data_IF_171263860421
#
_entry.id   IF_171263860421
#
_cell.length_a   1.000
_cell.length_b   1.000
_cell.length_c   1.000
_cell.angle_alpha   90.00
_cell.angle_beta   90.00
_cell.angle_gamma   90.00
#
_symmetry.space_group_name_H-M   'P 1'
#
loop_
_entity.id
_entity.type
_entity.pdbx_description
1 polymer ?
#
# COMPACT_ATOMS: atom_id res chain seq x y z
N UNK A 1 34.89 3.44 -11.87
CA UNK A 1 34.37 4.50 -11.21
C UNK A 1 32.94 4.69 -11.27
N UNK A 2 32.48 4.99 -12.29
CA UNK A 2 30.79 4.99 -12.93
C UNK A 2 30.25 3.88 -12.46
N UNK A 3 30.82 2.84 -12.32
CA UNK A 3 30.06 1.21 -12.19
C UNK A 3 29.53 1.52 -10.52
N UNK A 4 30.95 1.77 -9.89
CA UNK A 4 31.24 1.61 -8.39
C UNK A 4 30.18 3.13 -7.47
N UNK A 5 29.54 4.05 -8.23
CA UNK A 5 28.68 5.50 -8.42
C UNK A 5 27.42 4.38 -8.04
N UNK A 6 27.14 4.01 -9.34
CA UNK A 6 25.68 3.45 -9.14
C UNK A 6 25.29 2.59 -8.33
N UNK A 7 25.89 1.37 -8.15
CA UNK A 7 26.09 0.66 -7.22
C UNK A 7 25.60 1.36 -5.89
N UNK A 8 26.64 2.05 -5.05
CA UNK A 8 26.54 2.38 -3.81
C UNK A 8 25.14 3.82 -3.51
N UNK A 9 25.21 4.69 -5.39
CA UNK A 9 23.90 5.16 -4.94
C UNK A 9 22.58 4.22 -4.87
N UNK A 10 22.28 3.30 -5.85
CA UNK A 10 21.33 1.91 -5.44
C UNK A 10 20.89 1.61 -4.46
N UNK A 11 21.93 1.20 -3.55
CA UNK A 11 21.90 1.05 -2.13
C UNK A 11 21.35 1.67 -1.09
N UNK A 12 22.20 3.19 -1.22
CA UNK A 12 21.82 4.08 -0.19
C UNK A 12 20.16 4.42 -0.41
N UNK A 13 19.69 4.86 -1.64
CA UNK A 13 18.17 4.47 -2.45
C UNK A 13 17.80 3.17 -1.41
N UNK A 14 18.24 2.12 -1.92
CA UNK A 14 16.99 0.93 -1.42
C UNK A 14 16.96 0.85 -0.03
N UNK A 15 17.82 0.95 0.65
CA UNK A 15 18.29 1.44 2.54
C UNK A 15 16.87 2.73 2.99
N UNK A 16 17.12 3.69 2.08
CA UNK A 16 15.91 4.89 1.96
C UNK A 16 14.60 4.25 2.05
N UNK A 17 13.95 3.68 0.68
CA UNK A 17 13.25 3.54 0.58
C UNK A 17 12.40 2.42 1.75
N UNK A 18 13.50 1.36 2.19
CA UNK A 18 13.21 0.50 2.92
C UNK A 18 12.61 1.26 4.42
N UNK A 19 13.50 1.78 4.63
CA UNK A 19 13.00 2.83 6.09
C UNK A 19 11.90 3.77 5.67
N UNK A 20 11.69 4.06 5.21
CA UNK A 20 10.55 4.96 4.63
C UNK A 20 9.22 4.05 4.60
N UNK A 21 9.37 2.67 4.30
CA UNK A 21 8.63 2.05 4.53
C UNK A 21 7.58 1.49 5.60
N UNK A 22 8.99 0.98 6.46
CA UNK A 22 8.99 0.61 7.93
C UNK A 22 8.04 1.70 8.46
N UNK A 23 8.85 3.09 8.33
CA UNK A 23 7.53 3.90 9.02
C UNK A 23 5.95 4.13 8.48
N UNK A 24 5.89 4.20 7.13
CA UNK A 24 4.98 3.97 6.48
C UNK A 24 4.18 2.77 7.21
N UNK A 25 4.25 1.68 7.02
CA UNK A 25 3.41 0.55 7.72
C UNK A 25 3.64 0.47 8.93
N UNK A 26 4.14 1.28 9.47
CA UNK A 26 4.09 1.18 11.13
C UNK A 26 2.63 2.24 11.45
N UNK A 27 2.86 3.44 10.76
CA UNK A 27 1.71 4.86 10.99
C UNK A 27 0.51 3.85 10.09
N UNK A 28 0.49 3.56 9.16
CA UNK A 28 -0.62 2.57 8.93
C UNK A 28 -1.32 1.67 9.56
N UNK A 29 -0.65 0.84 10.12
CA UNK A 29 -0.96 -0.15 11.38
C UNK A 29 -1.41 0.42 12.82
N UNK A 30 -0.86 1.31 12.61
CA UNK A 30 -1.31 2.28 14.40
C UNK A 30 -2.65 3.23 13.47
N UNK A 31 -2.53 4.02 12.65
CA UNK A 31 -3.85 4.35 12.23
C UNK A 31 -5.14 3.10 12.00
N UNK A 32 -4.87 2.31 11.20
CA UNK A 32 -5.89 1.29 10.86
C UNK A 32 -6.54 0.56 12.37
N UNK A 33 -5.51 0.72 13.61
CA UNK A 33 -5.93 0.39 15.02
C UNK A 33 -7.04 1.05 15.72
N UNK A 34 -6.43 2.32 15.58
CA UNK A 34 -7.37 3.72 16.32
C UNK A 34 -8.52 3.39 14.98
N UNK A 35 -8.73 3.56 13.80
CA UNK A 35 -9.66 3.74 12.85
C UNK A 35 -10.60 2.77 13.56
N UNK A 36 -10.29 1.19 13.65
CA UNK A 36 -11.06 0.40 14.49
C UNK A 36 -11.80 0.42 15.77
N UNK A 37 -11.20 0.91 16.74
CA UNK A 37 -11.35 1.35 18.00
C UNK A 37 -12.80 2.40 17.78
N UNK A 38 -12.17 3.62 16.93
CA UNK A 38 -13.23 4.16 16.44
C UNK A 38 -14.76 3.87 16.47
N UNK A 39 -14.48 2.91 15.13
CA UNK A 39 -15.75 2.31 14.93
C UNK A 39 -16.43 1.11 16.22
N UNK A 40 -15.46 1.08 16.94
CA UNK A 40 -16.47 0.30 18.07
C UNK A 40 -17.49 1.17 18.69
N UNK A 41 -17.67 1.90 18.82
CA UNK A 41 -19.54 2.35 19.19
C UNK A 41 -20.94 1.99 18.40
N UNK A 42 -20.41 2.28 17.09
CA UNK A 42 -20.74 1.63 16.18
C UNK A 42 -21.47 0.35 16.00
N UNK A 43 -20.05 -0.75 16.03
CA UNK A 43 -20.60 -1.92 15.92
C UNK A 43 -20.92 -2.41 17.36
N UNK A 44 -20.92 -2.53 18.22
CA UNK A 44 -21.70 -2.36 19.53
C UNK A 44 -23.29 -1.98 19.03
N UNK A 45 -23.12 -0.79 18.94
CA UNK A 45 -24.83 -0.29 19.06
C UNK A 45 -25.45 -0.83 17.72
N UNK A 46 -25.08 -1.39 16.84
CA UNK A 46 -25.40 -2.32 15.76
C UNK A 46 -25.90 -3.42 15.85
N UNK A 47 -25.36 -4.87 16.71
CA UNK A 47 -25.50 -5.89 17.55
C UNK A 47 -26.98 -5.73 18.76
N UNK A 48 -26.48 -4.77 19.40
CA UNK A 48 -28.30 -4.90 19.76
C UNK A 48 -29.01 -3.97 19.37
N UNK A 49 -28.86 -3.45 18.05
CA UNK A 49 -30.16 -2.90 17.34
C UNK A 49 -31.52 -3.73 16.83
N UNK A 50 -32.65 -3.02 16.89
CA UNK A 50 -33.61 -4.24 16.54
C UNK A 50 -33.78 -4.22 15.46
N UNK A 51 -33.98 -5.56 15.07
CA UNK A 51 -33.98 -6.50 13.88
C UNK A 51 -34.62 -5.61 12.74
N UNK A 52 -35.56 -4.47 12.50
CA UNK A 52 -36.55 -3.96 11.69
C UNK A 52 -35.45 -2.94 10.84
N UNK A 53 -34.37 -2.48 10.89
CA UNK A 53 -33.53 -1.44 9.66
C UNK A 53 -32.69 -1.08 10.43
N UNK A 54 -31.89 -0.38 9.15
CA UNK A 54 -30.44 0.40 9.79
C UNK A 54 -30.62 1.86 10.37
N UNK A 55 -30.17 1.96 11.40
CA UNK A 55 -30.45 3.40 12.07
C UNK A 55 -30.52 4.83 11.15
N UNK A 56 -31.45 5.73 11.18
CA UNK A 56 -31.32 7.31 10.04
C UNK A 56 -29.90 7.62 10.58
N UNK A 57 -29.20 7.96 9.48
CA UNK A 57 -27.70 8.78 9.55
C UNK A 57 -27.52 9.64 10.79
N UNK A 58 -28.42 10.64 11.54
CA UNK A 58 -27.89 11.12 12.37
C UNK A 58 -27.91 10.89 13.61
N UNK A 59 -28.65 9.31 13.14
CA UNK A 59 -28.03 8.58 14.85
C UNK A 59 -26.70 8.21 14.80
N UNK A 60 -26.70 7.53 13.60
CA UNK A 60 -24.72 7.32 12.99
C UNK A 60 -23.80 8.06 13.45
N UNK A 61 -24.22 9.19 12.93
CA UNK A 61 -23.39 10.18 13.63
C UNK A 61 -23.18 10.56 14.97
N UNK A 62 -24.57 10.67 15.59
CA UNK A 62 -24.14 10.51 17.21
C UNK A 62 -23.36 9.65 18.18
N UNK A 63 -23.39 8.26 17.21
CA UNK A 63 -22.58 7.21 17.94
C UNK A 63 -21.33 7.13 17.70
N UNK A 64 -20.61 8.18 16.13
CA UNK A 64 -19.64 8.34 15.91
C UNK A 64 -18.74 9.16 16.52
N UNK A 65 -19.94 10.36 17.32
CA UNK A 65 -19.10 11.77 17.90
C UNK A 65 -18.14 11.09 18.71
N UNK A 66 -18.55 10.53 19.86
CA UNK A 66 -17.06 9.99 20.80
C UNK A 66 -16.01 9.63 20.29
N UNK A 67 -16.17 8.77 18.90
CA UNK A 67 -14.67 8.48 18.09
C UNK A 67 -14.38 9.58 17.04
N UNK A 68 -15.11 10.58 16.74
CA UNK A 68 -14.43 11.71 15.92
C UNK A 68 -13.05 12.04 16.35
N UNK A 69 -12.48 12.42 17.12
CA UNK A 69 -11.09 12.73 17.60
C UNK A 69 -9.83 11.27 17.19
N UNK A 70 -10.36 10.33 17.31
CA UNK A 70 -9.95 8.97 17.26
C UNK A 70 -9.71 8.72 15.33
N UNK A 71 -10.96 9.03 14.96
CA UNK A 71 -11.05 8.99 13.10
C UNK A 71 -10.02 10.00 13.21
N UNK A 72 -10.02 11.19 13.16
CA UNK A 72 -9.21 12.31 12.50
C UNK A 72 -8.38 11.96 12.98
N UNK A 73 -7.54 11.84 13.89
CA UNK A 73 -6.13 11.40 14.00
C UNK A 73 -5.79 10.08 13.33
N UNK A 74 -6.59 8.63 13.28
CA UNK A 74 -6.71 7.47 12.34
C UNK A 74 -6.74 7.89 10.96
N UNK A 75 -7.23 9.10 10.48
CA UNK A 75 -7.13 9.43 9.26
C UNK A 75 -5.99 10.37 8.70
N UNK A 76 -5.44 11.52 9.95
CA UNK A 76 -4.29 11.71 9.59
C UNK A 76 -2.94 10.69 9.36
N UNK A 77 -2.90 9.55 10.47
CA UNK A 77 -1.65 9.16 10.83
C UNK A 77 -1.87 8.18 8.88
N UNK A 78 -3.27 7.72 8.46
CA UNK A 78 -3.00 6.89 7.22
C UNK A 78 -2.61 8.28 6.14
N UNK A 79 -3.14 8.97 6.48
CA UNK A 79 -2.65 10.10 5.34
C UNK A 79 -0.89 10.31 5.21
N UNK A 80 -0.54 10.25 6.25
CA UNK A 80 1.29 10.54 6.42
C UNK A 80 1.67 9.39 6.17
N UNK A 81 1.33 8.24 6.17
CA UNK A 81 1.56 6.73 6.01
C UNK A 81 1.50 6.69 4.46
N UNK A 82 0.59 6.89 4.06
CA UNK A 82 0.26 7.18 2.27
C UNK A 82 1.24 8.40 1.27
N UNK A 83 1.36 8.91 2.19
CA UNK A 83 2.31 9.91 1.39
C UNK A 83 4.03 9.54 1.72
N UNK A 84 4.54 9.17 2.80
CA UNK A 84 5.48 8.51 2.98
C UNK A 84 5.97 7.17 2.22
N UNK A 85 4.95 6.44 1.78
CA UNK A 85 4.86 4.98 1.10
C UNK A 85 5.04 5.64 -0.63
N UNK A 86 4.12 6.86 -0.97
CA UNK A 86 4.80 7.31 -2.28
C UNK A 86 6.14 7.63 -2.10
N UNK A 87 6.89 8.46 -1.52
CA UNK A 87 7.85 8.89 -1.20
C UNK A 87 8.94 7.96 -1.35
N UNK A 88 9.00 6.72 -0.87
CA UNK A 88 9.38 5.46 -0.43
C UNK A 88 9.58 4.85 -1.80
N UNK A 89 8.07 4.65 -2.63
CA UNK A 89 8.16 3.54 -3.88
C UNK A 89 8.82 4.62 -4.81
N UNK A 90 8.15 6.18 -5.23
CA UNK A 90 8.63 7.01 -6.19
C UNK A 90 9.60 7.87 -6.73
N UNK A 91 10.50 8.22 -5.16
CA UNK A 91 11.53 8.92 -4.61
C UNK A 91 12.61 8.14 -4.60
N UNK A 92 12.51 6.82 -3.77
CA UNK A 92 13.59 6.04 -3.29
C UNK A 92 13.67 5.02 -4.13
N UNK A 93 12.84 3.76 -4.29
CA UNK A 93 12.53 2.86 -4.76
C UNK A 93 13.14 2.62 -6.10
N UNK A 94 12.13 3.15 -7.15
CA UNK A 94 12.53 2.97 -8.59
C UNK A 94 13.80 4.01 -9.19
N UNK A 95 14.29 5.18 -7.97
CA UNK A 95 15.46 5.47 -8.41
C UNK A 95 16.35 4.48 -8.21
N UNK A 96 16.11 3.93 -7.19
CA UNK A 96 17.19 2.67 -6.27
C UNK A 96 17.62 1.60 -8.00
N UNK A 97 16.15 0.91 -8.23
CA UNK A 97 16.39 -0.37 -9.07
C UNK A 97 16.73 0.29 -10.39
N UNK A 98 16.73 1.25 -10.67
CA UNK A 98 17.53 1.64 -12.05
C UNK A 98 19.01 2.38 -11.96
N UNK A 99 19.27 2.96 -11.19
CA UNK A 99 20.47 2.49 -10.41
C UNK A 99 21.35 1.32 -10.17
N UNK A 100 20.82 0.69 -9.57
CA UNK A 100 21.36 -1.04 -9.55
C UNK A 100 21.48 -2.12 -10.90
N UNK A 101 20.11 -1.05 -11.93
CA UNK A 101 20.46 -1.93 -13.41
C UNK A 101 21.09 -1.07 -13.84
N UNK A 102 21.82 -0.50 -13.76
CA UNK A 102 23.25 0.18 -14.44
C UNK A 102 24.31 -0.57 -14.20
N UNK A 103 24.28 -0.80 -12.50
CA UNK A 103 25.50 -1.64 -11.95
C UNK A 103 25.50 -2.71 -12.60
N UNK A 104 24.61 -3.11 -12.55
CA UNK A 104 24.26 -5.05 -13.38
C UNK A 104 23.35 -5.12 -14.24
N UNK A 105 23.46 -5.67 -15.50
CA UNK A 105 22.61 -6.11 -16.08
C UNK A 105 21.39 -6.85 -16.18
N UNK A 106 21.55 -7.80 -15.22
CA UNK A 106 21.11 -8.73 -14.38
C UNK A 106 20.02 -8.23 -13.91
N UNK A 107 19.83 -7.48 -13.24
CA UNK A 107 18.57 -6.48 -12.68
C UNK A 107 18.44 -4.88 -13.73
N UNK A 108 18.28 -5.16 -14.59
CA UNK A 108 17.42 -4.64 -15.79
C UNK A 108 16.31 -4.82 -15.88
N UNK A 109 15.33 -6.14 -16.15
CA UNK A 109 14.38 -6.52 -16.34
C UNK A 109 13.81 -6.43 -14.58
N UNK A 110 13.76 -6.78 -13.56
CA UNK A 110 13.32 -6.44 -12.73
C UNK A 110 13.02 -4.84 -11.97
N UNK A 111 14.04 -3.94 -12.99
CA UNK A 111 13.77 -2.92 -12.30
C UNK A 111 12.74 -1.98 -13.56
N UNK A 112 13.07 -2.70 -14.80
CA UNK A 112 11.68 -2.15 -15.67
C UNK A 112 10.55 -2.85 -15.24
N UNK A 113 10.20 -3.65 -14.25
CA UNK A 113 8.69 -4.43 -13.49
C UNK A 113 8.79 -3.46 -12.55
N UNK A 114 9.51 -3.07 -12.06
CA UNK A 114 9.42 -1.53 -10.76
C UNK A 114 8.91 -0.72 -11.26
N UNK A 115 9.39 0.24 -12.32
CA UNK A 115 9.26 1.27 -12.97
C UNK A 115 7.74 0.93 -13.17
N UNK A 116 7.71 0.59 -14.68
CA UNK A 116 6.24 0.49 -15.49
C UNK A 116 5.03 0.13 -14.14
N UNK A 117 5.28 -0.95 -13.65
CA UNK A 117 4.19 -1.56 -12.92
C UNK A 117 3.71 -0.08 -11.98
N UNK A 118 4.57 0.31 -11.02
CA UNK A 118 4.15 1.51 -10.28
C UNK A 118 3.77 2.56 -11.13
N UNK A 119 4.11 3.78 -12.14
CA UNK A 119 3.99 4.13 -12.99
C UNK A 119 2.63 3.75 -13.54
N UNK A 120 2.55 2.75 -13.86
CA UNK A 120 1.22 2.69 -14.63
C UNK A 120 0.37 2.63 -13.58
N UNK A 121 0.18 2.26 -12.71
CA UNK A 121 -0.98 1.67 -11.07
C UNK A 121 -1.04 3.14 -10.80
N UNK A 122 0.03 4.13 -10.64
CA UNK A 122 -0.29 5.59 -10.18
C UNK A 122 -1.04 6.26 -11.36
N UNK A 123 -0.77 6.24 -12.63
CA UNK A 123 -1.50 6.79 -13.53
C UNK A 123 -3.08 6.45 -13.75
N UNK A 124 -3.51 4.76 -13.58
CA UNK A 124 -4.36 4.43 -14.13
C UNK A 124 -5.26 4.53 -12.20
N UNK A 125 -5.05 4.35 -11.24
CA UNK A 125 -5.37 4.83 -10.15
C UNK A 125 -5.42 6.24 -9.83
N UNK A 126 -4.99 7.34 -10.45
CA UNK A 126 -5.10 8.86 -10.52
C UNK A 126 -6.57 8.79 -11.31
N UNK A 127 -6.60 8.00 -12.81
CA UNK A 127 -7.76 8.09 -13.40
C UNK A 127 -8.90 7.60 -13.09
N UNK A 128 -8.93 6.24 -12.43
CA UNK A 128 -10.12 5.74 -11.45
C UNK A 128 -10.91 6.61 -10.67
N UNK A 129 -9.76 7.81 -9.43
CA UNK A 129 -10.15 8.64 -8.57
C UNK A 129 -11.05 9.61 -9.41
N UNK A 130 -10.58 10.10 -10.81
CA UNK A 130 -11.15 11.14 -11.14
C UNK A 130 -12.43 10.88 -11.53
N UNK A 131 -12.34 9.67 -12.61
CA UNK A 131 -13.54 9.05 -12.71
C UNK A 131 -14.86 8.99 -11.79
N UNK A 132 -14.42 8.93 -10.66
CA UNK A 132 -15.54 8.42 -9.44
C UNK A 132 -15.83 9.71 -8.62
N UNK A 133 -14.39 10.34 -8.93
CA UNK A 133 -14.79 11.44 -8.41
C UNK A 133 -15.96 12.31 -8.98
N UNK A 134 -15.78 12.00 -10.37
CA UNK A 134 -16.70 13.03 -10.96
C UNK A 134 -18.08 12.24 -10.62
N UNK A 135 -18.20 11.25 -10.95
CA UNK A 135 -19.73 10.10 -10.54
C UNK A 135 -20.00 10.96 -9.39
N UNK A 136 -19.21 10.73 -7.84
CA UNK A 136 -20.13 11.48 -7.00
C UNK A 136 -20.24 12.69 -6.84
N UNK A 137 -19.68 13.46 -7.40
CA UNK A 137 -19.76 15.02 -7.62
C UNK A 137 -20.97 15.27 -8.50
N UNK A 138 -21.50 14.73 -9.24
CA UNK A 138 -22.78 14.86 -10.15
C UNK A 138 -23.89 14.20 -9.03
N UNK A 139 -23.62 13.39 -8.08
CA UNK A 139 -24.28 12.52 -6.97
C UNK A 139 -25.06 13.47 -5.70
N UNK A 140 -23.89 14.14 -4.94
CA UNK A 140 -23.56 14.90 -4.24
C UNK A 140 -25.08 15.66 -3.95
N UNK A 141 -25.33 16.45 -4.89
CA UNK A 141 -26.57 17.81 -4.76
C UNK A 141 -27.70 17.28 -4.72
N UNK A 142 -28.09 15.58 -5.17
CA UNK A 142 -29.43 14.78 -5.19
C UNK A 142 -29.68 13.95 -4.27
N UNK A 143 -28.52 13.26 -3.73
CA UNK A 143 -28.41 12.73 -1.90
C UNK A 143 -28.77 13.68 -1.08
N UNK A 144 -28.02 14.75 -1.17
CA UNK A 144 -28.68 15.85 0.21
C UNK A 144 -29.94 16.45 -0.33
N UNK A 145 -30.75 16.25 -1.30
CA UNK A 145 -32.26 16.74 -1.60
C UNK A 145 -32.99 15.65 -1.59
N UNK A 146 -32.55 14.48 -1.20
CA UNK A 146 -33.74 13.25 -1.04
C UNK A 146 -34.34 12.96 -2.39
N UNK A 147 -33.84 13.14 -3.61
CA UNK A 147 -34.08 13.17 -4.95
C UNK A 147 -33.74 11.48 -5.56
N UNK A 148 -34.59 10.74 -5.60
CA UNK A 148 -34.15 9.63 -6.41
C UNK A 148 -33.85 9.61 -8.11
N UNK A 149 -32.61 9.49 -8.80
CA UNK A 149 -32.13 9.27 -9.66
C UNK A 149 -32.94 8.98 -10.68
N UNK A 150 -33.65 9.40 -11.94
CA UNK A 150 -34.32 8.72 -13.00
C UNK A 150 -33.53 7.46 -13.73
N UNK A 151 -33.94 6.35 -14.40
CA UNK A 151 -33.33 5.05 -14.71
C UNK A 151 -32.33 5.50 -15.85
N UNK A 152 -32.68 6.39 -16.96
CA UNK A 152 -31.56 7.04 -17.51
C UNK A 152 -29.81 7.64 -16.82
N UNK A 153 -30.32 7.86 -15.72
CA UNK A 153 -28.81 8.43 -14.45
C UNK A 153 -28.63 7.38 -14.18
N UNK A 154 -29.38 6.37 -13.58
CA UNK A 154 -28.88 5.43 -12.97
C UNK A 154 -27.81 4.37 -13.70
N UNK A 155 -28.39 4.19 -14.77
CA UNK A 155 -27.49 3.96 -15.81
C UNK A 155 -26.33 4.15 -15.94
N UNK A 156 -26.14 5.84 -16.34
CA UNK A 156 -24.69 6.80 -16.12
C UNK A 156 -23.73 6.41 -14.91
N UNK A 157 -24.62 6.22 -13.86
CA UNK A 157 -23.80 5.86 -12.59
C UNK A 157 -23.18 4.70 -12.65
N UNK A 158 -23.59 3.48 -12.91
CA UNK A 158 -23.33 2.55 -12.99
C UNK A 158 -22.70 2.33 -14.02
N UNK A 159 -22.54 2.91 -15.59
CA UNK A 159 -21.44 3.02 -16.60
C UNK A 159 -20.14 3.73 -15.54
N UNK A 160 -20.66 4.90 -14.64
CA UNK A 160 -19.37 5.70 -14.36
C UNK A 160 -18.46 4.72 -13.15
N UNK A 161 -19.52 4.19 -12.69
CA UNK A 161 -18.70 3.67 -11.09
C UNK A 161 -17.83 1.83 -12.11
N UNK A 162 -18.73 1.48 -12.52
CA UNK A 162 -17.80 -0.07 -13.53
C UNK A 162 -16.91 0.61 -13.92
N UNK A 163 -16.88 1.66 -14.99
CA UNK A 163 -15.68 2.29 -15.35
C UNK A 163 -14.62 2.53 -14.60
N UNK A 164 -14.75 3.40 -13.34
CA UNK A 164 -13.92 3.69 -12.20
C UNK A 164 -13.29 2.38 -11.82
N UNK A 165 -14.01 1.40 -11.40
CA UNK A 165 -13.88 0.08 -11.13
C UNK A 165 -12.83 -0.67 -11.59
N UNK A 166 -12.90 -1.16 -12.68
CA UNK A 166 -12.04 -1.45 -14.12
C UNK A 166 -10.94 -1.02 -13.96
N UNK A 167 -10.71 0.66 -14.03
CA UNK A 167 -8.92 1.52 -14.00
C UNK A 167 -8.73 0.77 -12.36
N UNK A 168 -9.35 1.06 -11.61
CA UNK A 168 -8.58 0.38 -10.17
C UNK A 168 -8.00 -1.19 -10.45
N UNK A 169 -9.17 -2.09 -11.00
CA UNK A 169 -8.52 -2.89 -11.43
C UNK A 169 -7.19 -3.05 -12.12
N UNK A 170 -7.08 -2.43 -12.98
CA UNK A 170 -6.13 -2.44 -14.31
C UNK A 170 -5.00 -1.86 -13.38
N UNK A 171 -4.92 -0.97 -12.52
CA UNK A 171 -3.79 0.11 -11.66
C UNK A 171 -3.77 -1.19 -10.35
N UNK A 172 -4.28 -2.26 -9.78
CA UNK A 172 -4.14 -3.40 -9.24
C UNK A 172 -3.15 -4.45 -9.50
N UNK A 173 -3.65 -4.76 -10.86
CA UNK A 173 -2.71 -5.42 -11.45
C UNK A 173 -1.40 -4.82 -11.80
N UNK A 174 -1.09 -3.78 -12.77
CA UNK A 174 0.07 -2.60 -12.57
C UNK A 174 0.79 -2.77 -11.00
N UNK A 175 0.37 -2.54 -10.28
CA UNK A 175 1.24 -2.55 -8.81
C UNK A 175 1.30 -3.77 -8.48
N UNK A 176 0.64 -4.52 -8.70
CA UNK A 176 1.09 -5.97 -8.56
C UNK A 176 2.31 -6.94 -9.50
N UNK A 177 2.32 -6.38 -10.56
CA UNK A 177 3.68 -6.14 -11.68
C UNK A 177 4.70 -4.98 -11.19
N UNK A 178 4.81 -4.37 -10.30
CA UNK A 178 5.35 -3.52 -10.15
C UNK A 178 6.18 -4.15 -8.44
N UNK A 179 5.33 -4.58 -7.95
CA UNK A 179 6.08 -5.49 -6.87
C UNK A 179 6.60 -7.16 -7.20
N UNK A 180 5.96 -7.44 -8.31
CA UNK A 180 6.76 -8.67 -8.47
C UNK A 180 8.47 -8.07 -9.12
N UNK A 181 8.71 -7.40 -9.76
CA UNK A 181 9.66 -6.63 -10.21
C UNK A 181 10.54 -6.19 -8.74
N UNK A 182 9.92 -6.14 -7.44
CA UNK A 182 10.68 -5.80 -6.61
C UNK A 182 10.97 -7.15 -5.87
N UNK A 183 10.37 -8.24 -5.82
CA UNK A 183 11.26 -9.43 -5.25
C UNK A 183 11.74 -9.96 -6.03
N UNK A 184 11.92 -10.21 -7.44
CA UNK A 184 13.00 -10.10 -8.61
C UNK A 184 13.91 -9.61 -8.12
N UNK A 185 13.89 -8.52 -8.02
CA UNK A 185 14.86 -7.59 -7.66
C UNK A 185 15.85 -7.77 -6.51
N UNK A 186 15.29 -8.28 -5.69
CA UNK A 186 15.68 -8.73 -4.40
C UNK A 186 16.36 -10.19 -4.27
N UNK A 187 15.69 -11.07 -4.99
CA UNK A 187 16.25 -12.27 -5.27
C UNK A 187 17.64 -12.38 -5.92
N UNK A 188 17.69 -11.26 -7.39
CA UNK A 188 19.05 -11.02 -7.73
C UNK A 188 20.26 -10.55 -7.34
N UNK A 189 19.89 -9.46 -6.42
CA UNK A 189 20.78 -8.40 -5.44
C UNK A 189 21.36 -9.66 -4.58
N UNK A 190 20.69 -10.08 -4.10
CA UNK A 190 21.20 -11.49 -2.89
C UNK A 190 22.14 -12.73 -3.47
N UNK A 191 21.55 -12.73 -4.87
CA UNK A 191 23.12 -13.63 -5.47
C UNK A 191 24.12 -12.66 -6.27
N UNK A 192 23.90 -11.37 -6.62
CA UNK A 192 24.89 -10.58 -7.20
C UNK A 192 26.05 -9.87 -5.84
N UNK A 193 25.45 -9.90 -4.71
CA UNK A 193 25.97 -9.37 -3.63
C UNK A 193 26.51 -10.56 -2.44
N UNK A 194 25.96 -11.95 -2.50
CA UNK A 194 26.36 -12.67 -1.79
C UNK A 194 25.29 -12.49 -0.04
N UNK A 195 24.73 -11.48 -0.18
CA UNK A 195 24.00 -11.40 1.48
C UNK A 195 22.74 -11.97 1.44
N UNK A 196 22.37 -12.73 1.93
CA UNK A 196 21.09 -13.98 2.27
C UNK A 196 20.04 -12.64 2.78
N UNK A 197 19.68 -11.84 2.88
CA UNK A 197 18.66 -11.47 3.41
C UNK A 197 18.17 -10.36 2.75
N UNK A 198 18.28 -10.38 1.55
CA UNK A 198 17.68 -9.90 0.39
C UNK A 198 17.06 -10.72 -0.31
N UNK A 199 17.01 -12.44 -0.11
CA UNK A 199 16.54 -13.27 -0.97
C UNK A 199 15.14 -13.82 0.45
N UNK A 200 15.53 -13.95 1.64
CA UNK A 200 14.63 -13.73 2.93
C UNK A 200 13.36 -12.94 3.11
N UNK A 201 14.18 -11.47 2.52
CA UNK A 201 13.06 -10.09 2.63
C UNK A 201 11.96 -10.62 1.71
N UNK A 202 12.68 -10.93 0.05
CA UNK A 202 11.46 -11.54 -0.69
C UNK A 202 10.44 -12.56 -0.68
N UNK A 203 10.89 -13.29 0.41
CA UNK A 203 10.46 -14.52 0.53
C UNK A 203 9.13 -13.88 2.13
N UNK A 204 9.34 -13.35 2.89
CA UNK A 204 8.50 -12.39 3.75
C UNK A 204 7.20 -11.74 3.15
N UNK A 205 8.03 -10.72 2.33
CA UNK A 205 6.98 -9.96 1.27
C UNK A 205 5.70 -11.22 0.67
N UNK A 206 6.55 -12.38 -0.16
CA UNK A 206 5.77 -13.50 -0.15
C UNK A 206 4.30 -14.30 0.88
N UNK A 207 5.13 -14.41 2.16
CA UNK A 207 4.44 -14.82 2.71
C UNK A 207 3.36 -13.55 3.73
N UNK A 208 3.97 -12.30 3.53
CA UNK A 208 2.91 -11.22 3.83
C UNK A 208 1.60 -11.25 3.18
N UNK A 209 1.65 -11.09 1.79
CA UNK A 209 0.53 -11.39 0.90
C UNK A 209 -0.13 -12.39 0.82
N UNK A 210 0.48 -13.92 1.19
CA UNK A 210 -0.60 -14.94 1.09
C UNK A 210 -0.85 -14.95 2.47
N UNK A 211 -0.75 -14.53 3.60
CA UNK A 211 -1.26 -14.50 4.73
C UNK A 211 -2.49 -13.37 4.85
N UNK A 212 -2.45 -12.15 4.04
CA UNK A 212 -3.65 -10.87 4.08
C UNK A 212 -4.62 -12.02 3.38
N UNK A 213 -4.49 -13.12 2.23
CA UNK A 213 -5.41 -13.09 1.60
C UNK A 213 -6.31 -14.69 2.45
N UNK A 214 -5.90 -14.93 3.24
CA UNK A 214 -6.31 -16.23 4.09
C UNK A 214 -7.51 -15.73 5.61
N UNK A 215 -7.62 -14.50 5.09
CA UNK A 215 -8.68 -13.55 5.94
C UNK A 215 -10.31 -13.90 5.15
N UNK A 216 -10.74 -15.24 5.37
CA UNK A 216 -12.32 -15.78 5.17
C UNK A 216 -13.03 -15.24 5.92
N UNK A 217 -12.88 -14.47 7.40
CA UNK A 217 -13.57 -14.37 8.53
C UNK A 217 -13.13 -13.07 9.42
N UNK A 218 -14.34 -12.27 9.75
CA UNK A 218 -14.07 -11.06 10.55
C UNK A 218 -12.91 -10.97 11.52
N UNK A 219 -12.96 -12.21 12.42
CA UNK A 219 -11.85 -12.22 13.56
C UNK A 219 -10.80 -13.08 12.97
N UNK A 220 -10.63 -13.55 11.76
CA UNK A 220 -9.34 -14.03 11.03
C UNK A 220 -9.02 -12.80 10.41
N UNK A 221 -9.64 -11.95 10.05
CA UNK A 221 -9.17 -10.78 9.50
C UNK A 221 -8.15 -9.75 10.25
N UNK A 222 -8.68 -9.59 11.38
CA UNK A 222 -7.71 -8.63 12.62
C UNK A 222 -6.25 -9.74 12.42
N UNK A 223 -6.24 -11.02 12.81
CA UNK A 223 -5.04 -11.91 12.54
C UNK A 223 -4.12 -11.80 11.52
N UNK A 224 -5.00 -12.17 10.85
CA UNK A 224 -4.70 -11.81 9.18
C UNK A 224 -3.06 -10.58 8.84
N UNK A 225 -4.26 -9.50 9.34
CA UNK A 225 -3.95 -7.96 9.05
C UNK A 225 -2.56 -7.80 9.75
N UNK A 226 -2.97 -8.14 10.90
CA UNK A 226 -1.54 -7.79 11.93
C UNK A 226 -0.10 -8.80 11.68
N UNK A 227 -0.67 -10.20 11.11
CA UNK A 227 1.01 -10.97 10.51
C UNK A 227 1.20 -10.61 9.35
N UNK A 228 0.14 -10.50 8.66
CA UNK A 228 0.38 -9.65 7.25
C UNK A 228 1.45 -8.50 7.53
N UNK A 229 1.11 -7.35 8.14
CA UNK A 229 1.80 -6.53 8.45
C UNK A 229 2.99 -6.59 9.05
N UNK A 230 3.03 -7.71 10.14
CA UNK A 230 4.89 -7.94 10.70
C UNK A 230 5.42 -8.67 9.75
N UNK A 231 5.47 -9.36 8.66
CA UNK A 231 6.07 -10.02 7.57
C UNK A 231 6.50 -8.88 6.45
N UNK A 232 5.71 -7.89 6.34
CA UNK A 232 5.95 -6.92 5.60
C UNK A 232 6.88 -5.65 6.33
N UNK A 233 6.60 -5.55 7.71
CA UNK A 233 7.51 -4.53 8.69
C UNK A 233 9.03 -5.59 8.17
N UNK A 234 9.40 -7.16 8.56
CA UNK A 234 10.27 -7.54 8.78
C UNK A 234 10.95 -8.05 7.56
N UNK A 235 10.06 -7.90 6.50
CA UNK A 235 10.32 -7.57 4.99
C UNK A 235 11.50 -6.70 4.68
N UNK A 236 10.91 -5.61 5.07
CA UNK A 236 11.43 -4.39 4.97
C UNK A 236 12.23 -3.71 5.71
N UNK A 237 12.33 -4.59 6.85
CA UNK A 237 13.62 -4.27 7.83
C UNK A 237 14.85 -4.96 7.32
N UNK A 238 14.66 -5.97 6.99
CA UNK A 238 15.64 -7.42 6.22
C UNK A 238 16.18 -6.39 4.81
N UNK A 239 15.60 -6.11 4.00
CA UNK A 239 16.14 -5.09 3.35
C UNK A 239 16.86 -3.76 3.91
N UNK A 240 16.50 -3.51 4.47
CA UNK A 240 17.07 -1.81 5.14
C UNK A 240 18.41 -2.45 5.48
N UNK A 241 18.60 -3.70 6.28
CA UNK A 241 19.55 -4.42 6.95
C UNK A 241 20.77 -4.65 6.27
N UNK A 242 20.22 -5.50 5.26
CA UNK A 242 21.23 -5.81 3.61
C UNK A 242 21.49 -4.82 3.18
N UNK A 243 20.79 -3.89 2.78
CA UNK A 243 21.34 -2.86 1.77
C UNK A 243 22.52 -1.91 2.41
N UNK A 244 22.66 -1.77 4.05
CA UNK A 244 23.38 -1.32 4.72
C UNK A 244 24.45 -2.41 4.80
N UNK A 245 24.54 -3.48 5.55
CA UNK A 245 25.63 -4.65 4.55
C UNK A 245 26.38 -4.56 3.44
N UNK A 246 25.39 -4.32 2.60
CA UNK A 246 26.31 -4.09 1.29
C UNK A 246 26.96 -2.74 0.95
N UNK A 247 26.42 -1.74 1.86
CA UNK A 247 27.70 -0.77 1.94
C UNK A 247 28.86 -1.04 2.63
N UNK A 248 29.08 -1.96 3.58
CA UNK A 248 30.32 -1.90 4.36
C UNK A 248 31.29 -2.65 3.43
N UNK A 249 32.88 -2.12 3.66
CA UNK A 249 34.04 -2.66 2.98
C UNK A 249 34.05 -4.17 3.51
N UNK A 250 34.31 -5.39 2.49
CA UNK A 250 34.73 -6.15 2.97
C UNK A 250 35.51 -6.43 4.32
N UNK A 251 35.07 -7.62 5.34
CA UNK A 251 35.95 -7.91 6.87
C UNK A 251 37.50 -8.13 5.47
N UNK A 252 38.60 -7.45 6.98
CA UNK A 252 39.70 -7.91 6.37
C UNK A 252 39.93 -9.13 6.36
N UNK A 253 40.96 -9.78 5.42
CA UNK A 253 41.49 -11.27 5.90
C UNK A 253 41.86 -11.87 6.94
N UNK A 254 41.74 -12.68 7.80
CA UNK A 254 42.52 -13.10 8.52
C UNK A 254 44.11 -13.32 8.72
#
# INVERSE_FOLDING_TARGET
MALESNYVEGMKLLRSAATLQIIAYALSFAGSLLFLLSLLPLFTSLRFAPRDGFPPWPAVIEKLAPGLVLLALAAILLIVAAVLGFIAIFAKLIPSASRLANWRSRLSTPSKLVKYGYWGALAFGILALIIVGVALATLAPQITRGFVPGEGRLLALLGWVLGGAALALIAAILSFIGWIGLLILLFELSSETGIGGFKTAAVLHIAGVAASLLSVSVPLLFISVSVSTALELAAWYLTRDSAEKALQPPPPPP
#
